data_IF_164148175256
#
_entry.id   IF_164148175256
#
_cell.length_a   1.000
_cell.length_b   1.000
_cell.length_c   1.000
_cell.angle_alpha   90.00
_cell.angle_beta   90.00
_cell.angle_gamma   90.00
#
_symmetry.space_group_name_H-M   'P 1'
#
loop_
_entity.id
_entity.type
_entity.pdbx_description
1 polymer ?
#
# COMPACT_ATOMS: atom_id res chain seq x y z
N UNK A 1 34.35 -58.51 -0.66
CA UNK A 1 34.69 -57.65 0.10
C UNK A 1 34.28 -56.25 -0.54
N UNK A 2 34.15 -56.20 -2.10
CA UNK A 2 34.31 -54.68 -2.91
C UNK A 2 33.13 -54.67 -3.13
N UNK A 3 31.85 -55.55 -3.35
CA UNK A 3 30.40 -55.29 -3.47
C UNK A 3 29.37 -54.45 -2.06
N UNK A 4 30.19 -54.69 -0.86
CA UNK A 4 29.57 -54.36 0.52
C UNK A 4 29.86 -53.04 0.70
N UNK A 5 31.14 -52.27 0.18
CA UNK A 5 31.71 -50.98 0.43
C UNK A 5 30.68 -49.84 -0.53
N UNK A 6 30.49 -50.62 -2.09
CA UNK A 6 29.56 -49.64 -2.58
C UNK A 6 27.98 -49.72 -2.48
N UNK A 7 27.39 -50.90 -1.78
CA UNK A 7 26.16 -50.65 -0.98
C UNK A 7 26.17 -49.58 0.02
N UNK A 8 27.01 -49.93 1.13
CA UNK A 8 26.85 -49.20 2.11
C UNK A 8 27.46 -47.28 1.53
N UNK A 9 27.99 -46.56 0.83
CA UNK A 9 28.29 -46.02 -0.01
C UNK A 9 26.76 -45.29 -0.53
N UNK A 10 25.86 -46.14 -1.61
CA UNK A 10 24.62 -45.85 -2.18
C UNK A 10 23.92 -45.55 -0.65
N UNK A 11 23.81 -46.14 -0.07
CA UNK A 11 22.25 -46.57 1.04
C UNK A 11 22.69 -44.89 1.90
N UNK A 12 24.26 -44.23 1.94
CA UNK A 12 24.18 -42.96 2.82
C UNK A 12 23.80 -41.81 1.64
N UNK A 13 24.45 -42.15 0.69
CA UNK A 13 23.73 -40.98 -0.50
C UNK A 13 22.01 -40.65 -0.52
N UNK A 14 21.39 -42.14 0.02
CA UNK A 14 20.33 -42.39 -0.31
C UNK A 14 19.88 -41.92 1.01
N UNK A 15 20.08 -41.65 2.19
CA UNK A 15 19.36 -40.97 3.29
C UNK A 15 19.64 -39.94 3.81
N UNK A 16 20.83 -39.13 2.40
CA UNK A 16 21.05 -37.90 2.90
C UNK A 16 20.32 -36.87 1.27
N UNK A 17 20.30 -37.64 0.95
CA UNK A 17 19.02 -37.43 -0.32
C UNK A 17 17.55 -37.25 0.13
N UNK A 18 17.01 -37.79 1.04
CA UNK A 18 15.48 -38.01 1.57
C UNK A 18 15.60 -37.25 2.54
N UNK A 19 16.19 -36.64 3.48
CA UNK A 19 16.10 -35.52 4.34
C UNK A 19 16.54 -34.19 4.02
N UNK A 20 17.28 -33.55 2.69
CA UNK A 20 17.61 -32.69 1.89
C UNK A 20 16.25 -32.46 1.53
N UNK A 21 15.30 -32.91 1.00
CA UNK A 21 13.77 -33.09 0.20
C UNK A 21 13.04 -31.93 1.48
N UNK A 22 13.35 -31.93 2.82
CA UNK A 22 12.05 -31.29 3.62
C UNK A 22 12.54 -30.48 4.79
N UNK A 23 13.30 -29.74 4.18
CA UNK A 23 13.00 -28.16 4.36
C UNK A 23 11.52 -27.29 3.86
N UNK A 24 10.77 -27.44 5.16
CA UNK A 24 9.37 -26.80 5.06
C UNK A 24 9.76 -25.53 5.05
N UNK A 25 9.65 -24.72 4.03
CA UNK A 25 9.53 -23.17 3.31
C UNK A 25 9.02 -22.85 4.24
N UNK A 26 9.05 -22.08 5.25
CA UNK A 26 8.67 -21.17 6.22
C UNK A 26 7.97 -20.31 5.05
N UNK A 27 6.37 -20.60 5.18
CA UNK A 27 5.37 -19.74 4.55
C UNK A 27 5.92 -18.02 5.28
N UNK A 28 6.74 -17.44 3.79
CA UNK A 28 7.26 -16.03 3.88
C UNK A 28 6.23 -15.26 4.23
N UNK A 29 6.58 -14.60 5.01
CA UNK A 29 5.76 -13.11 5.97
C UNK A 29 5.63 -11.95 4.36
N UNK A 30 5.01 -11.29 4.50
CA UNK A 30 5.70 -10.01 3.79
C UNK A 30 4.94 -8.61 4.78
N UNK A 31 5.92 -7.39 4.31
CA UNK A 31 4.77 -6.15 4.48
C UNK A 31 4.82 -5.77 3.00
N UNK A 32 3.69 -4.70 2.99
CA UNK A 32 3.50 -3.97 1.98
C UNK A 32 3.19 -2.54 2.10
N UNK A 33 3.98 -1.55 1.23
CA UNK A 33 4.18 -0.44 1.58
C UNK A 33 2.38 0.04 0.86
N UNK A 34 1.68 0.66 1.50
CA UNK A 34 0.73 1.17 0.56
C UNK A 34 0.87 2.56 0.25
N UNK A 35 0.73 2.88 -1.01
CA UNK A 35 0.91 4.43 -1.24
C UNK A 35 -0.59 4.60 -1.80
N UNK A 36 -0.96 5.32 -1.14
CA UNK A 36 -2.70 6.28 -1.68
C UNK A 36 -2.92 7.53 -2.22
N UNK A 37 -3.19 7.05 -3.02
CA UNK A 37 -3.58 8.85 -4.25
C UNK A 37 -4.66 9.93 -2.85
N UNK A 38 -3.91 11.03 -3.00
CA UNK A 38 -5.31 12.26 -2.91
C UNK A 38 -6.38 11.95 -3.63
N UNK A 39 -7.04 12.54 -2.74
CA UNK A 39 -8.92 12.62 -2.87
C UNK A 39 -9.01 14.22 -3.13
N UNK A 40 -8.16 15.11 -2.25
CA UNK A 40 -7.98 16.17 -2.79
C UNK A 40 -6.93 16.96 -3.27
N UNK A 41 -6.79 18.48 -3.41
CA UNK A 41 -5.61 19.04 -3.66
C UNK A 41 -5.65 20.67 -2.65
N UNK A 42 -6.34 20.64 -1.92
CA UNK A 42 -6.74 21.65 -1.39
C UNK A 42 -5.27 22.39 -0.51
N UNK A 43 -4.15 22.65 -0.56
CA UNK A 43 -3.19 23.07 0.41
C UNK A 43 -1.84 22.35 0.05
N UNK A 44 -0.81 23.19 0.55
CA UNK A 44 0.50 22.73 0.06
C UNK A 44 0.94 21.09 0.44
N UNK A 45 0.10 20.68 0.97
CA UNK A 45 0.29 19.24 0.88
C UNK A 45 -0.82 17.86 0.65
N UNK A 46 -1.67 17.99 -0.10
CA UNK A 46 -2.98 17.50 -0.01
C UNK A 46 -2.84 17.03 -1.47
N UNK A 47 -1.40 17.00 -2.18
CA UNK A 47 -1.17 16.35 -3.38
C UNK A 47 -0.31 15.50 -3.01
N UNK A 48 -0.08 14.98 -2.16
CA UNK A 48 1.07 13.82 -1.69
C UNK A 48 0.08 13.03 -1.03
N UNK A 49 -1.05 12.40 -1.18
CA UNK A 49 -1.35 11.08 -0.86
C UNK A 49 -1.52 10.80 0.65
N UNK A 50 -1.70 9.52 0.68
CA UNK A 50 -1.51 8.81 2.44
C UNK A 50 -0.74 7.86 2.07
N UNK A 51 -0.20 7.11 3.45
CA UNK A 51 0.88 6.09 3.12
C UNK A 51 0.43 4.82 4.80
N UNK A 52 0.85 3.70 4.34
CA UNK A 52 0.73 2.41 5.47
C UNK A 52 0.95 1.92 5.09
N UNK A 53 1.30 0.83 6.51
CA UNK A 53 1.60 -0.75 5.92
C UNK A 53 0.64 -2.17 6.33
N UNK A 54 0.55 -2.67 5.18
CA UNK A 54 -0.10 -4.05 5.60
C UNK A 54 0.84 -4.68 5.76
N UNK A 55 0.48 -5.91 6.54
CA UNK A 55 1.42 -7.12 6.71
C UNK A 55 0.16 -8.36 7.28
N UNK A 56 0.34 -9.23 6.40
CA UNK A 56 -0.11 -10.21 6.43
C UNK A 56 -0.42 -11.23 7.37
N UNK A 57 0.63 -11.31 8.65
CA UNK A 57 0.98 -11.93 9.65
C UNK A 57 0.43 -11.65 10.90
N UNK A 58 0.21 -10.25 10.49
CA UNK A 58 0.15 -9.35 11.65
C UNK A 58 -1.34 -8.86 12.21
N UNK A 59 -1.52 -9.33 12.88
CA UNK A 59 -3.37 -8.91 12.79
C UNK A 59 -3.66 -7.95 14.78
N UNK A 60 -4.76 -7.14 14.49
CA UNK A 60 -5.24 -6.05 15.60
C UNK A 60 -6.07 -6.69 16.57
N UNK A 61 -4.97 -7.09 17.82
CA UNK A 61 -5.95 -7.66 19.17
C UNK A 61 -7.21 -5.99 19.16
N UNK A 62 -6.44 -5.09 19.21
CA UNK A 62 -7.39 -4.15 19.82
C UNK A 62 -6.73 -3.19 18.02
N UNK A 63 -7.02 -1.69 17.98
CA UNK A 63 -6.60 -0.89 17.13
C UNK A 63 -5.10 -0.41 17.61
N UNK A 64 -4.69 -0.23 19.04
CA UNK A 64 -3.53 -0.34 18.80
C UNK A 64 -2.54 -1.27 19.81
N UNK A 65 -3.28 -3.18 20.01
CA UNK A 65 -2.46 -3.64 20.40
C UNK A 65 -2.36 -4.96 19.01
N UNK A 66 -1.24 -5.31 18.84
CA UNK A 66 -0.67 -6.33 17.76
C UNK A 66 -1.12 -7.66 18.21
N UNK A 67 -0.97 -8.55 17.54
CA UNK A 67 -0.89 -10.07 17.99
C UNK A 67 -0.52 -10.77 16.57
N UNK A 68 0.19 -11.89 16.43
CA UNK A 68 0.01 -13.00 15.16
C UNK A 68 -1.63 -12.97 14.87
N UNK A 69 -1.65 -12.95 13.34
CA UNK A 69 -2.72 -13.77 13.03
C UNK A 69 -2.96 -15.11 13.32
N UNK A 70 -3.78 -15.86 13.51
CA UNK A 70 -5.28 -16.90 13.43
C UNK A 70 -5.61 -17.29 11.76
N UNK A 71 -5.35 -18.67 11.94
CA UNK A 71 -5.92 -19.19 10.59
C UNK A 71 -7.77 -18.54 10.30
N UNK A 72 -6.80 -17.91 8.99
CA UNK A 72 -8.06 -17.48 7.71
C UNK A 72 -8.25 -16.18 8.05
N UNK A 73 -7.34 -15.14 9.18
CA UNK A 73 -7.34 -13.77 9.00
C UNK A 73 -6.46 -13.06 7.85
N UNK A 74 -6.99 -11.87 7.22
CA UNK A 74 -6.22 -11.40 6.42
C UNK A 74 -4.81 -10.30 6.68
N UNK A 75 -4.86 -10.52 7.97
CA UNK A 75 -3.63 -9.41 8.41
C UNK A 75 -4.46 -7.94 8.83
N UNK A 76 -3.29 -6.98 9.02
CA UNK A 76 -3.66 -5.69 9.66
C UNK A 76 -2.78 -4.32 8.85
N UNK A 77 -3.31 -3.59 8.56
CA UNK A 77 -3.20 -2.45 7.89
C UNK A 77 -2.63 -1.42 9.23
N UNK A 78 -1.33 -0.97 9.24
CA UNK A 78 -0.97 -0.41 10.34
C UNK A 78 -0.43 1.36 9.54
N UNK A 79 -1.17 2.33 10.69
CA UNK A 79 -0.78 3.75 9.89
C UNK A 79 -0.18 4.65 10.80
N UNK A 80 0.30 6.13 10.94
CA UNK A 80 -0.26 7.28 11.75
C UNK A 80 -0.66 8.30 11.20
N UNK A 81 -1.48 8.62 12.20
CA UNK A 81 -2.79 9.41 11.89
C UNK A 81 -2.66 10.62 12.13
N UNK A 82 -3.55 11.63 11.94
CA UNK A 82 -4.00 13.03 12.98
C UNK A 82 -5.02 12.39 13.89
N UNK A 83 -4.77 13.47 15.32
CA UNK A 83 -6.73 13.22 15.67
C UNK A 83 -7.10 12.04 16.01
N UNK A 84 -6.26 11.10 15.76
CA UNK A 84 -7.22 9.98 16.55
C UNK A 84 -6.85 9.34 17.40
N UNK A 85 -7.87 9.45 18.22
CA UNK A 85 -8.04 9.28 20.09
C UNK A 85 -6.44 9.47 20.99
N UNK A 86 -5.84 10.51 20.34
CA UNK A 86 -4.43 10.65 21.11
C UNK A 86 -3.58 9.84 20.94
N UNK A 87 -3.70 8.67 19.74
CA UNK A 87 -2.75 7.47 19.36
C UNK A 87 -1.84 8.21 18.05
N UNK A 88 -0.80 7.65 18.02
CA UNK A 88 0.07 7.76 17.29
C UNK A 88 0.05 6.80 16.18
N UNK A 89 -0.21 6.06 16.29
CA UNK A 89 -0.13 4.60 15.04
C UNK A 89 -1.57 4.22 15.58
N UNK A 90 -2.50 3.98 14.06
CA UNK A 90 -3.59 2.62 14.69
C UNK A 90 -3.66 1.81 13.23
N UNK A 91 -4.06 0.29 14.39
CA UNK A 91 -4.28 -0.83 13.55
C UNK A 91 -5.83 -0.76 13.26
N UNK A 92 -5.94 -1.36 11.80
CA UNK A 92 -7.00 -1.75 11.07
C UNK A 92 -7.14 -3.35 10.29
N UNK A 93 -8.18 -3.98 10.48
CA UNK A 93 -8.01 -5.06 9.35
C UNK A 93 -7.71 -4.90 8.08
N UNK A 94 -7.15 -5.51 7.36
CA UNK A 94 -7.02 -5.49 5.77
C UNK A 94 -8.66 -5.35 5.21
N UNK A 95 -9.82 -5.68 5.21
CA UNK A 95 -10.44 -5.75 4.57
C UNK A 95 -11.42 -4.46 4.77
N UNK A 96 -12.41 -4.43 6.76
CA UNK A 96 -12.43 -2.65 6.75
C UNK A 96 -11.44 -1.70 6.49
N UNK A 97 -10.35 -1.71 6.62
CA UNK A 97 -9.21 -0.40 6.52
C UNK A 97 -9.71 -0.15 4.78
N UNK A 98 -9.96 -1.36 3.32
CA UNK A 98 -10.03 -0.72 2.43
C UNK A 98 -11.27 -0.23 2.08
N UNK A 99 -12.56 -1.30 2.59
CA UNK A 99 -13.56 -1.50 2.45
C UNK A 99 -15.45 -1.34 3.49
N UNK A 100 -14.82 -0.67 4.75
CA UNK A 100 -14.79 -0.28 5.62
C UNK A 100 -15.96 -1.75 5.87
N UNK A 101 -16.45 -2.83 5.70
CA UNK A 101 -16.96 -4.10 5.72
C UNK A 101 -16.06 -5.09 6.46
N UNK A 102 -16.78 -6.36 7.09
CA UNK A 102 -15.89 -7.41 7.60
C UNK A 102 -15.55 -8.53 7.00
N UNK A 103 -16.06 -8.49 5.46
CA UNK A 103 -16.55 -9.62 4.35
C UNK A 103 -16.09 -9.05 3.42
N UNK A 104 -15.46 -10.03 2.95
CA UNK A 104 -15.50 -9.23 1.42
C UNK A 104 -16.53 -9.79 0.42
N UNK A 105 -17.42 -10.57 0.97
CA UNK A 105 -18.63 -10.41 -0.30
C UNK A 105 -19.80 -9.27 0.27
N UNK A 106 -19.31 -8.48 1.41
CA UNK A 106 -20.04 -7.52 1.75
C UNK A 106 -20.13 -6.23 0.86
N UNK A 107 -18.32 -6.01 -0.11
CA UNK A 107 -18.11 -4.98 -0.90
C UNK A 107 -18.97 -4.61 -1.73
N UNK A 108 -19.30 -3.63 -1.97
CA UNK A 108 -20.15 -2.57 -2.96
C UNK A 108 -19.19 -2.67 -4.14
N UNK A 109 -20.64 -3.66 -5.02
CA UNK A 109 -20.09 -2.79 -6.90
C UNK A 109 -19.59 -1.69 -7.05
N UNK A 110 -20.93 -0.98 -6.20
CA UNK A 110 -20.85 0.38 -6.42
C UNK A 110 -21.21 1.46 -5.97
N UNK A 111 -20.46 2.55 -4.65
CA UNK A 111 -20.87 3.23 -3.84
C UNK A 111 -21.00 4.30 -4.12
N UNK A 112 -21.92 4.91 -3.11
CA UNK A 112 -22.64 6.85 -3.40
C UNK A 112 -21.95 6.83 -1.79
N UNK A 113 -21.85 8.35 -1.85
CA UNK A 113 -21.46 9.06 -0.43
C UNK A 113 -22.08 8.57 0.58
N UNK A 114 -23.72 8.43 0.41
CA UNK A 114 -24.62 7.91 1.50
C UNK A 114 -24.09 6.90 2.18
N UNK A 115 -23.85 5.74 1.15
CA UNK A 115 -23.42 4.28 1.72
C UNK A 115 -21.99 4.16 2.22
N UNK A 116 -21.05 4.98 1.75
CA UNK A 116 -19.73 5.44 2.06
C UNK A 116 -20.15 5.85 4.05
N UNK A 117 -21.01 6.55 3.71
CA UNK A 117 -20.62 7.03 5.35
C UNK A 117 -21.64 6.44 6.46
N UNK A 118 -22.73 5.30 6.01
CA UNK A 118 -23.34 4.81 6.48
C UNK A 118 -21.86 3.42 6.98
N UNK A 119 -21.58 2.76 6.12
CA UNK A 119 -20.64 1.89 6.37
C UNK A 119 -19.36 1.96 7.06
N UNK A 120 -18.93 2.92 7.21
CA UNK A 120 -18.28 3.92 8.04
C UNK A 120 -18.65 3.75 9.53
N UNK A 121 -19.70 4.33 9.57
CA UNK A 121 -20.12 5.03 11.23
C UNK A 121 -20.67 3.39 11.74
N UNK A 122 -21.35 2.33 10.90
CA UNK A 122 -21.56 0.98 11.34
C UNK A 122 -19.98 0.14 11.98
N UNK A 123 -18.97 0.22 11.27
CA UNK A 123 -17.73 -0.39 11.17
C UNK A 123 -17.22 0.67 12.38
N UNK A 124 -16.93 1.67 12.65
CA UNK A 124 -16.35 2.73 13.49
C UNK A 124 -16.96 2.77 14.93
N UNK A 125 -17.90 2.23 15.10
CA UNK A 125 -18.94 1.84 16.58
C UNK A 125 -18.26 0.88 17.00
N UNK A 126 -18.01 -0.22 16.51
CA UNK A 126 -17.39 -1.71 16.72
C UNK A 126 -16.23 -1.43 17.32
N UNK A 127 -15.26 -0.38 16.51
CA UNK A 127 -13.67 -0.29 17.13
C UNK A 127 -13.55 0.41 18.25
N UNK A 128 -14.55 0.87 18.77
CA UNK A 128 -14.27 2.30 20.35
C UNK A 128 -12.99 3.06 20.04
N UNK A 129 -13.00 3.81 18.24
CA UNK A 129 -12.35 4.67 18.33
C UNK A 129 -13.06 6.64 17.97
N UNK A 130 -12.48 7.39 18.54
CA UNK A 130 -13.24 8.58 17.87
C UNK A 130 -11.69 9.71 17.84
N UNK A 131 -12.26 10.53 17.20
CA UNK A 131 -11.37 11.68 16.57
C UNK A 131 -12.38 12.35 15.52
N UNK A 132 -11.82 13.45 15.37
CA UNK A 132 -12.18 14.25 13.80
C UNK A 132 -11.76 13.36 12.58
N UNK A 133 -10.93 12.74 12.34
CA UNK A 133 -10.13 12.29 11.03
C UNK A 133 -10.28 10.25 10.62
N UNK A 134 -11.51 10.25 11.77
CA UNK A 134 -11.74 8.80 11.87
C UNK A 134 -12.29 8.02 10.48
N UNK A 135 -12.79 8.78 9.73
CA UNK A 135 -12.77 8.51 8.26
C UNK A 135 -12.01 7.95 7.45
N UNK A 136 -10.53 8.64 7.34
CA UNK A 136 -9.86 7.86 7.07
C UNK A 136 -9.39 6.75 7.28
N UNK A 137 -9.81 5.91 8.14
CA UNK A 137 -8.91 4.75 9.17
C UNK A 137 -9.88 3.49 8.15
N UNK A 138 -10.66 3.39 7.82
CA UNK A 138 -11.76 2.68 6.83
C UNK A 138 -12.05 3.27 5.74
N UNK A 139 -12.62 2.41 4.77
CA UNK A 139 -13.20 2.35 3.33
C UNK A 139 -12.23 3.58 2.69
N UNK A 140 -10.77 3.12 2.54
CA UNK A 140 -9.59 3.74 1.91
C UNK A 140 -10.29 4.15 0.44
N UNK A 141 -10.45 2.31 0.05
CA UNK A 141 -10.43 2.59 -1.89
C UNK A 141 -11.92 2.79 -1.83
N UNK A 142 -12.81 3.75 -1.36
CA UNK A 142 -14.18 4.57 -1.46
C UNK A 142 -13.81 5.84 -2.06
N UNK A 143 -12.44 6.36 -1.92
CA UNK A 143 -12.06 7.45 -1.67
C UNK A 143 -11.09 7.35 -2.39
N UNK A 144 -10.59 6.47 -2.85
CA UNK A 144 -8.85 6.19 -3.79
C UNK A 144 -8.48 5.11 -4.26
N UNK A 145 -7.85 5.04 -5.13
CA UNK A 145 -6.88 4.14 -5.60
C UNK A 145 -5.67 3.77 -4.60
N UNK A 146 -5.49 2.64 -4.51
CA UNK A 146 -3.76 2.40 -3.50
C UNK A 146 -3.00 1.06 -3.90
N UNK A 147 -1.98 1.74 -4.69
CA UNK A 147 -0.39 0.87 -4.97
C UNK A 147 -0.13 0.36 -3.56
N UNK A 148 -0.01 -0.88 -3.87
CA UNK A 148 1.44 -1.71 -2.88
C UNK A 148 2.26 -2.24 -3.44
N UNK A 149 3.08 -2.16 -2.76
CA UNK A 149 4.74 -2.55 -2.67
C UNK A 149 5.35 -3.25 -1.52
N UNK A 150 5.01 -4.81 -2.25
CA UNK A 150 5.11 -5.64 -1.03
C UNK A 150 6.77 -6.55 -1.11
N UNK A 151 6.99 -6.70 -0.04
CA UNK A 151 8.19 -7.27 -0.52
C UNK A 151 8.21 -8.42 0.98
N UNK A 152 8.82 -9.75 1.00
CA UNK A 152 9.26 -10.67 1.91
C UNK A 152 9.71 -10.42 2.94
N UNK A 153 8.93 -11.02 4.22
CA UNK A 153 9.96 -10.60 5.00
C UNK A 153 9.99 -12.49 6.31
N UNK A 154 10.48 -12.39 7.61
CA UNK A 154 10.51 -13.48 8.05
C UNK A 154 9.53 -13.60 9.31
N UNK A 155 8.93 -14.45 9.78
CA UNK A 155 7.64 -14.08 10.66
C UNK A 155 8.55 -13.64 11.93
N UNK A 156 9.86 -14.13 12.60
CA UNK A 156 10.67 -13.96 13.18
C UNK A 156 10.51 -12.28 13.26
N UNK A 157 11.00 -11.66 12.37
CA UNK A 157 11.05 -9.95 11.94
C UNK A 157 9.82 -9.66 12.43
N UNK A 158 8.34 -10.30 12.11
CA UNK A 158 7.06 -9.76 12.90
C UNK A 158 6.80 -10.01 13.98
N UNK A 159 7.31 -10.75 14.36
CA UNK A 159 7.35 -11.08 16.24
C UNK A 159 8.00 -9.87 16.35
N UNK A 160 9.64 -9.81 16.17
CA UNK A 160 9.78 -8.74 17.03
C UNK A 160 9.50 -7.22 16.25
N UNK A 161 8.22 -7.31 15.46
CA UNK A 161 7.86 -6.01 15.59
C UNK A 161 6.94 -5.59 15.99
N UNK A 162 5.69 -6.74 16.44
CA UNK A 162 4.72 -6.67 17.14
C UNK A 162 5.55 -6.27 19.24
N UNK A 163 6.83 -7.16 19.13
CA UNK A 163 6.89 -6.78 20.58
C UNK A 163 7.41 -5.39 20.79
N UNK A 164 7.95 -5.18 19.70
CA UNK A 164 8.20 -3.30 19.78
C UNK A 164 7.56 -2.81 19.94
N UNK A 165 5.76 -2.84 19.21
CA UNK A 165 5.05 -1.93 18.95
C UNK A 165 4.24 -1.44 19.62
N UNK A 166 4.00 -2.95 20.43
CA UNK A 166 3.53 -3.12 22.19
C UNK A 166 3.85 -2.49 23.10
N UNK A 167 5.38 -2.20 23.20
CA UNK A 167 5.94 -2.31 24.52
C UNK A 167 6.29 -0.53 24.23
N UNK A 168 6.19 0.06 23.17
CA UNK A 168 6.26 1.37 22.60
C UNK A 168 4.49 2.24 23.28
N UNK A 169 5.25 3.53 24.00
CA UNK A 169 4.13 3.92 24.22
C UNK A 169 3.42 5.13 23.47
N UNK A 170 2.37 4.35 22.87
CA UNK A 170 1.48 4.58 21.64
C UNK A 170 0.43 5.94 21.98
N UNK A 171 0.99 7.11 22.34
CA UNK A 171 0.77 8.49 22.76
C UNK A 171 1.38 9.78 21.36
N UNK A 172 0.17 9.99 20.77
CA UNK A 172 -0.30 10.88 19.63
C UNK A 172 1.11 12.16 19.87
N UNK A 173 2.35 11.91 18.51
CA UNK A 173 3.68 12.42 18.40
C UNK A 173 3.34 13.03 16.90
N UNK A 174 2.41 13.06 16.15
CA UNK A 174 2.00 13.28 14.59
C UNK A 174 3.06 14.85 14.42
N UNK A 175 3.78 14.89 13.42
CA UNK A 175 4.52 16.20 12.77
C UNK A 175 4.23 15.99 10.88
N UNK A 176 3.23 16.79 10.81
CA UNK A 176 2.89 17.18 9.55
C UNK A 176 4.66 17.03 8.57
N UNK A 177 5.64 17.31 8.96
CA UNK A 177 7.00 17.90 8.16
C UNK A 177 7.97 16.77 8.65
N UNK A 178 7.71 15.91 10.01
CA UNK A 178 8.84 15.32 10.54
C UNK A 178 8.34 13.58 11.07
N UNK A 179 7.27 13.74 11.29
CA UNK A 179 6.39 12.54 11.98
C UNK A 179 4.66 12.32 11.21
N UNK A 180 5.22 12.05 9.87
CA UNK A 180 3.74 11.72 9.34
C UNK A 180 3.27 10.18 9.12
N UNK A 181 2.98 10.31 8.04
CA UNK A 181 2.45 8.49 7.81
C UNK A 181 3.50 8.12 7.03
N UNK A 182 4.02 8.88 6.38
CA UNK A 182 5.26 8.80 5.31
C UNK A 182 6.47 8.06 6.12
N UNK A 183 6.87 9.07 7.43
CA UNK A 183 8.02 8.64 8.62
C UNK A 183 7.64 7.35 9.15
N UNK A 184 6.32 7.29 9.37
CA UNK A 184 6.37 5.79 10.29
C UNK A 184 6.24 4.45 8.87
N UNK A 185 5.70 5.10 7.60
CA UNK A 185 5.95 3.45 6.95
C UNK A 185 7.85 3.46 6.69
N UNK A 186 8.62 4.48 6.58
CA UNK A 186 10.34 4.11 6.61
C UNK A 186 10.50 3.93 7.79
N UNK A 187 9.94 3.74 8.89
CA UNK A 187 10.68 3.09 10.40
C UNK A 187 10.11 1.65 9.76
N UNK A 188 9.01 1.62 9.72
CA UNK A 188 8.50 0.29 9.60
C UNK A 188 9.40 -0.95 8.71
N UNK A 189 9.27 -0.02 7.69
CA UNK A 189 9.91 -0.72 6.23
C UNK A 189 11.39 -1.05 6.69
N UNK A 190 12.06 0.27 7.09
CA UNK A 190 13.74 0.09 7.65
C UNK A 190 13.78 -0.62 9.01
N UNK A 191 12.66 -0.71 9.13
CA UNK A 191 12.80 -2.09 10.60
C UNK A 191 13.10 -3.82 10.07
N UNK A 192 12.23 -3.81 8.65
CA UNK A 192 12.81 -5.34 7.56
C UNK A 192 13.87 -4.67 7.40
N UNK A 193 14.29 -3.81 6.48
CA UNK A 193 15.21 -3.87 5.97
C UNK A 193 15.75 -2.17 5.79
N UNK A 194 17.36 -2.06 6.65
CA UNK A 194 17.62 -1.32 6.79
C UNK A 194 17.89 -0.24 5.61
N UNK A 195 17.80 1.08 5.51
CA UNK A 195 17.67 1.89 3.95
C UNK A 195 17.37 2.02 3.43
N UNK A 196 16.09 1.26 2.88
CA UNK A 196 15.26 0.80 2.29
C UNK A 196 14.81 2.07 1.64
N UNK A 197 13.70 2.62 3.02
CA UNK A 197 13.29 3.78 2.41
C UNK A 197 14.05 5.02 2.89
N UNK A 198 14.40 6.37 2.46
CA UNK A 198 14.81 7.21 2.78
C UNK A 198 14.01 8.42 2.13
N UNK A 199 14.39 9.83 3.29
CA UNK A 199 13.52 11.35 2.89
C UNK A 199 14.56 11.75 1.15
N UNK A 200 13.58 12.70 0.50
CA UNK A 200 14.52 13.14 -0.66
C UNK A 200 14.73 14.63 -0.38
N UNK A 201 16.20 15.20 -0.11
CA UNK A 201 16.17 16.55 0.00
C UNK A 201 16.11 17.69 -1.22
N UNK A 202 16.31 17.10 -2.11
CA UNK A 202 16.20 17.78 -3.39
C UNK A 202 14.60 18.16 -3.63
N UNK A 203 14.02 16.73 -3.87
CA UNK A 203 12.74 16.16 -4.48
C UNK A 203 11.68 16.83 -3.60
N UNK A 204 11.38 16.95 -2.18
CA UNK A 204 10.62 17.11 -1.35
C UNK A 204 10.97 17.68 -0.13
N UNK A 205 12.10 18.65 -0.45
CA UNK A 205 11.98 19.70 1.06
C UNK A 205 13.13 18.93 2.21
N UNK A 206 13.36 17.71 2.09
CA UNK A 206 13.79 16.95 3.20
C UNK A 206 12.71 15.98 3.94
N UNK A 207 11.02 16.57 3.62
CA UNK A 207 9.97 15.71 4.33
C UNK A 207 9.88 14.75 3.59
N UNK A 208 9.73 13.35 4.46
CA UNK A 208 9.21 12.63 4.05
C UNK A 208 7.49 12.20 3.17
N UNK A 209 7.33 12.13 2.11
CA UNK A 209 6.45 12.00 1.43
C UNK A 209 6.05 10.50 0.86
N UNK A 210 4.63 10.07 0.96
CA UNK A 210 4.18 8.88 0.70
C UNK A 210 4.69 8.10 -0.88
N UNK A 211 4.91 8.98 -1.78
CA UNK A 211 5.66 9.01 -3.18
C UNK A 211 7.08 8.60 -3.25
N UNK A 212 7.73 9.47 -2.04
CA UNK A 212 9.35 9.41 -1.64
C UNK A 212 9.23 8.18 -1.43
N UNK A 213 8.48 7.42 -0.42
CA UNK A 213 8.62 6.34 0.46
C UNK A 213 8.49 5.37 -0.92
N UNK A 214 8.06 5.01 -1.89
CA UNK A 214 7.14 4.00 -2.73
C UNK A 214 8.35 4.17 -3.51
N UNK A 215 9.06 5.04 -3.92
CA UNK A 215 10.30 5.80 -5.23
C UNK A 215 11.49 4.91 -4.60
N UNK A 216 11.36 5.20 -3.53
CA UNK A 216 12.91 4.75 -3.03
C UNK A 216 12.80 3.02 -2.52
N UNK A 217 12.24 2.86 -1.66
CA UNK A 217 12.00 1.18 -1.96
C UNK A 217 12.26 0.44 -3.12
N UNK A 218 10.96 1.11 -4.49
CA UNK A 218 11.30 0.20 -5.47
C UNK A 218 12.78 0.69 -6.35
N UNK A 219 13.27 2.18 -5.98
CA UNK A 219 14.57 1.60 -6.28
C UNK A 219 15.59 1.07 -5.76
N UNK A 220 15.71 1.14 -4.16
CA UNK A 220 16.53 -0.02 -3.56
C UNK A 220 16.25 -1.58 -3.91
N UNK A 221 14.59 -1.81 -4.10
CA UNK A 221 14.88 -3.37 -4.66
C UNK A 221 14.95 -3.58 -5.99
N UNK A 222 15.51 -2.90 -6.73
CA UNK A 222 16.14 -3.11 -8.02
C UNK A 222 17.91 -4.04 -7.96
N UNK A 223 18.25 -3.49 -6.95
CA UNK A 223 19.62 -3.47 -6.44
C UNK A 223 19.75 -4.71 -5.45
N UNK A 224 18.42 -4.80 -4.44
CA UNK A 224 18.19 -6.17 -3.70
C UNK A 224 17.27 -6.87 -4.15
N UNK A 225 17.07 -7.93 -4.77
CA UNK A 225 16.34 -8.98 -6.09
C UNK A 225 15.96 -10.12 -4.53
N UNK A 226 16.65 -9.99 -3.36
CA UNK A 226 15.94 -10.90 -2.18
C UNK A 226 14.68 -10.41 -1.66
N UNK A 227 14.15 -8.71 -1.69
CA UNK A 227 13.28 -8.38 -1.55
C UNK A 227 12.00 -8.63 -1.70
N UNK A 228 12.21 -10.01 -3.28
CA UNK A 228 10.77 -10.09 -4.11
C UNK A 228 9.96 -9.24 -3.96
N UNK A 229 10.31 -7.68 -4.68
CA UNK A 229 9.24 -6.88 -4.59
C UNK A 229 8.21 -7.14 -5.85
N UNK A 230 7.04 -7.40 -4.74
CA UNK A 230 6.15 -7.48 -5.96
C UNK A 230 4.68 -5.97 -5.97
N UNK A 231 4.36 -5.56 -7.08
CA UNK A 231 3.47 -4.31 -6.99
C UNK A 231 2.11 -5.23 -7.39
N UNK A 232 1.56 -4.39 -6.86
CA UNK A 232 -0.21 -4.47 -7.06
C UNK A 232 -1.11 -3.25 -6.87
N UNK A 233 -2.08 -3.15 -7.48
CA UNK A 233 -3.48 -2.17 -7.15
C UNK A 233 -4.40 -2.69 -6.19
N UNK A 234 -4.76 -1.57 -5.23
CA UNK A 234 -6.20 -2.25 -5.22
C UNK A 234 -7.15 -0.84 -5.97
N UNK A 235 -8.11 -1.41 -6.66
CA UNK A 235 -8.89 -0.25 -7.44
C UNK A 235 -10.10 0.45 -6.28
N UNK A 236 -10.24 2.05 -6.74
CA UNK A 236 -10.53 2.93 -6.23
C UNK A 236 -12.53 1.81 -6.23
N UNK A 237 -13.48 1.77 -5.22
CA UNK A 237 -14.63 1.39 -5.77
C UNK A 237 -15.41 2.36 -6.59
N UNK A 238 -15.94 2.04 -7.48
CA UNK A 238 -16.77 3.18 -8.60
C UNK A 238 -17.82 3.96 -7.80
N UNK A 239 -18.16 5.19 -8.41
CA UNK A 239 -19.46 5.62 -8.08
C UNK A 239 -19.45 7.13 -7.32
N UNK A 240 -17.84 7.51 -6.66
CA UNK A 240 -17.65 8.39 -6.34
C UNK A 240 -16.36 9.43 -6.89
N UNK A 241 -16.32 10.60 -6.88
CA UNK A 241 -15.15 10.99 -7.57
C UNK A 241 -13.34 11.12 -7.60
N UNK A 242 -13.06 10.14 -8.62
CA UNK A 242 -12.33 9.61 -8.97
C UNK A 242 -11.18 9.93 -8.25
N UNK A 243 -9.79 9.54 -7.73
CA UNK A 243 -8.77 9.82 -7.21
C UNK A 243 -8.13 10.68 -8.43
N UNK A 244 -6.58 10.89 -7.95
CA UNK A 244 -6.08 11.47 -9.31
C UNK A 244 -4.27 11.02 -8.76
N UNK A 245 -3.68 11.39 -9.31
CA UNK A 245 -2.08 10.73 -9.41
C UNK A 245 -1.17 11.30 -8.02
N UNK A 246 -0.56 10.73 -7.49
CA UNK A 246 -0.05 11.00 -6.50
C UNK A 246 1.65 12.28 -6.86
N UNK A 247 1.76 13.42 -5.75
CA UNK A 247 2.70 13.84 -6.20
C UNK A 247 3.58 14.03 -4.99
N UNK A 248 4.80 14.37 -4.99
CA UNK A 248 5.94 15.29 -4.21
C UNK A 248 5.35 16.73 -3.82
N UNK A 249 6.44 16.96 -2.38
CA UNK A 249 6.03 18.26 -2.65
C UNK A 249 6.21 19.04 -3.24
N UNK A 250 7.30 18.91 -4.10
CA UNK A 250 7.70 19.80 -4.77
C UNK A 250 6.79 20.03 -6.40
N UNK A 251 6.39 18.98 -6.54
CA UNK A 251 5.49 18.59 -7.89
C UNK A 251 4.31 19.29 -7.64
N UNK A 252 3.64 19.14 -5.92
CA UNK A 252 2.56 19.31 -5.60
C UNK A 252 2.27 20.99 -5.81
N UNK A 253 3.54 22.02 -5.39
CA UNK A 253 3.99 23.16 -5.60
C UNK A 253 4.04 23.97 -6.77
N UNK A 254 4.69 23.23 -7.94
CA UNK A 254 5.11 23.37 -9.12
C UNK A 254 3.82 23.29 -9.83
N UNK A 255 3.07 22.09 -9.62
CA UNK A 255 1.72 22.40 -10.53
C UNK A 255 0.38 22.96 -10.30
N UNK A 256 0.81 23.31 -8.74
CA UNK A 256 -0.29 24.21 -8.15
C UNK A 256 -0.64 25.20 -8.85
N UNK A 257 -1.64 25.73 -9.65
CA UNK A 257 -2.12 26.32 -10.85
C UNK A 257 -2.29 27.71 -10.00
N UNK A 258 -2.04 28.14 -8.68
CA UNK A 258 -1.64 29.32 -7.96
C UNK A 258 -0.45 29.61 -8.16
N UNK A 259 0.95 28.96 -8.06
CA UNK A 259 2.00 29.17 -8.39
C UNK A 259 2.76 29.25 -9.67
N UNK A 260 2.02 28.52 -10.76
CA UNK A 260 2.43 28.41 -12.03
C UNK A 260 2.18 29.94 -13.12
N UNK A 261 0.79 30.28 -12.80
CA UNK A 261 0.82 31.19 -12.90
C UNK A 261 1.77 32.47 -13.23
N UNK A 262 2.38 33.21 -11.74
CA UNK A 262 3.07 34.26 -11.64
C UNK A 262 4.67 33.78 -12.75
N UNK A 263 4.87 32.41 -12.27
CA UNK A 263 6.08 32.12 -12.75
C UNK A 263 6.39 31.78 -14.91
N UNK A 264 4.94 31.22 -14.81
CA UNK A 264 4.99 31.05 -16.32
C UNK A 264 5.21 32.78 -17.11
N UNK A 265 4.72 33.74 -16.54
CA UNK A 265 4.38 35.10 -16.75
C UNK A 265 5.93 35.22 -16.78
N UNK A 266 7.13 35.24 -16.03
CA UNK A 266 8.15 35.82 -15.66
C UNK A 266 9.23 34.79 -16.20
N UNK A 267 9.48 33.21 -16.20
CA UNK A 267 10.22 32.65 -16.85
C UNK A 267 9.74 31.37 -17.09
N UNK A 268 8.78 32.04 -18.73
CA UNK A 268 8.58 30.33 -19.59
C UNK A 268 9.29 29.20 -19.74
N UNK A 269 10.24 29.58 -20.16
CA UNK A 269 11.39 28.72 -20.26
C UNK A 269 11.48 27.55 -19.18
N UNK A 270 11.37 28.16 -18.15
CA UNK A 270 11.62 26.98 -16.39
C UNK A 270 10.59 26.24 -16.92
N UNK A 271 9.21 27.01 -16.68
CA UNK A 271 8.33 25.82 -16.79
C UNK A 271 7.75 25.13 -17.58
N UNK A 272 8.12 25.32 -19.27
CA UNK A 272 8.23 24.59 -20.18
C UNK A 272 9.29 23.03 -20.19
N UNK A 273 10.43 23.52 -19.26
CA UNK A 273 11.45 22.93 -18.98
C UNK A 273 11.52 21.56 -18.02
N UNK A 274 10.31 22.26 -17.07
CA UNK A 274 10.15 20.89 -15.86
C UNK A 274 9.17 20.22 -16.18
N UNK A 275 7.98 21.18 -17.03
CA UNK A 275 7.00 20.24 -17.76
C UNK A 275 7.26 19.03 -18.62
N UNK A 276 8.14 19.54 -19.90
CA UNK A 276 8.38 18.56 -20.58
C UNK A 276 9.62 17.34 -19.77
N UNK A 277 10.26 17.96 -18.90
CA UNK A 277 10.89 16.75 -18.67
C UNK A 277 10.52 15.65 -17.44
N UNK A 278 8.79 16.19 -16.97
CA UNK A 278 7.80 15.72 -16.16
C UNK A 278 7.26 14.47 -16.92
N UNK A 279 7.22 15.15 -18.48
CA UNK A 279 5.76 14.07 -19.29
C UNK A 279 6.73 13.17 -20.43
N UNK A 280 8.29 13.88 -20.33
CA UNK A 280 9.00 12.90 -21.30
C UNK A 280 9.65 11.63 -20.37
N UNK A 281 9.08 11.32 -18.89
CA UNK A 281 9.48 10.28 -18.72
C UNK A 281 10.25 10.01 -17.65
N UNK A 282 10.64 11.34 -16.70
CA UNK A 282 11.22 11.33 -15.17
C UNK A 282 9.99 10.74 -14.26
N UNK A 283 8.51 10.89 -14.37
CA UNK A 283 7.48 10.50 -13.78
C UNK A 283 7.96 9.07 -13.26
N UNK A 284 7.76 8.93 -11.68
CA UNK A 284 7.26 7.50 -10.96
C UNK A 284 6.46 7.12 -11.31
N UNK A 285 6.07 6.36 -11.80
CA UNK A 285 4.77 5.27 -12.07
C UNK A 285 4.51 4.23 -11.30
N UNK A 286 4.06 4.58 -10.47
CA UNK A 286 3.48 3.42 -9.18
C UNK A 286 2.20 1.66 -9.72
N UNK A 287 2.05 2.30 -10.89
CA UNK A 287 1.08 1.26 -11.56
C UNK A 287 1.91 0.42 -12.31
N UNK A 288 3.10 0.47 -12.81
CA UNK A 288 4.36 -0.13 -13.36
C UNK A 288 4.22 -1.53 -12.91
N UNK A 289 4.10 -2.44 -14.12
CA UNK A 289 3.88 -4.07 -13.43
C UNK A 289 2.96 -4.55 -12.89
N UNK A 290 2.06 -3.64 -12.47
CA UNK A 290 1.28 -4.24 -11.29
C UNK A 290 -0.24 -4.90 -11.35
N UNK A 291 0.14 -5.91 -10.20
CA UNK A 291 -1.00 -6.60 -10.37
C UNK A 291 -2.48 -5.91 -10.12
N UNK A 292 -3.79 -6.89 -9.75
CA UNK A 292 -5.08 -6.58 -9.38
C UNK A 292 -5.36 -7.15 -7.98
N UNK A 293 -5.25 -6.66 -6.94
CA UNK A 293 -5.90 -6.83 -5.72
C UNK A 293 -7.23 -7.62 -5.63
N UNK A 294 -7.77 -8.31 -5.58
CA UNK A 294 -8.82 -8.95 -5.06
C UNK A 294 -9.06 -9.74 -4.05
N UNK A 295 -10.45 -8.93 -2.90
CA UNK A 295 -10.65 -9.71 -1.69
C UNK A 295 -10.76 -10.62 -1.29
N UNK A 296 -10.84 -11.67 -2.17
CA UNK A 296 -11.15 -13.08 -2.21
C UNK A 296 -9.98 -14.08 -2.84
N UNK A 297 -9.22 -13.55 -3.98
CA UNK A 297 -8.42 -14.19 -4.62
C UNK A 297 -7.11 -14.12 -4.60
N UNK A 298 -6.67 -12.75 -3.94
CA UNK A 298 -5.12 -12.46 -4.08
C UNK A 298 -5.37 -11.33 -5.18
N UNK A 299 -3.69 -11.58 -5.26
CA UNK A 299 -3.42 -11.18 -6.41
C UNK A 299 -3.79 -11.76 -7.98
N UNK A 300 -4.29 -10.71 -8.88
CA UNK A 300 -4.70 -11.14 -9.94
C UNK A 300 -3.84 -10.55 -11.27
N UNK A 301 -3.47 -10.82 -12.48
CA UNK A 301 -3.18 -10.48 -13.83
C UNK A 301 -3.96 -9.82 -14.43
N UNK A 302 -3.65 -8.12 -14.21
CA UNK A 302 -4.33 -7.35 -15.31
C UNK A 302 -5.00 -8.18 -16.64
N UNK A 303 -5.86 -7.22 -16.79
CA UNK A 303 -6.37 -7.49 -18.24
C UNK A 303 -5.43 -7.21 -19.34
N UNK A 304 -5.33 -8.15 -20.68
CA UNK A 304 -4.65 -7.62 -21.74
C UNK A 304 -5.17 -7.00 -22.45
N UNK A 305 -4.34 -6.21 -23.20
CA UNK A 305 -4.68 -4.72 -24.79
C UNK A 305 -6.35 -5.73 -25.29
N UNK A 306 -5.80 -7.16 -25.89
CA UNK A 306 -7.15 -7.52 -26.39
C UNK A 306 -8.08 -8.04 -25.17
N UNK A 307 -8.13 -8.17 -23.89
CA UNK A 307 -9.52 -8.87 -23.32
C UNK A 307 -9.77 -7.23 -23.17
N UNK A 308 -8.95 -6.34 -22.73
CA UNK A 308 -9.88 -4.75 -22.64
C UNK A 308 -10.98 -4.86 -23.75
N UNK A 309 -9.96 -4.43 -24.92
CA UNK A 309 -10.71 -4.14 -26.16
C UNK A 309 -12.26 -4.99 -26.34
N UNK A 310 -11.52 -6.37 -26.34
CA UNK A 310 -13.00 -7.40 -26.10
C UNK A 310 -13.97 -7.25 -24.90
N UNK A 311 -13.72 -7.09 -23.99
CA UNK A 311 -14.70 -6.36 -22.63
C UNK A 311 -14.99 -4.81 -22.86
N UNK A 312 -14.66 -4.04 -23.36
CA UNK A 312 -15.43 -2.65 -23.61
C UNK A 312 -16.06 -2.75 -25.13
N UNK A 313 -15.60 -3.73 -25.89
CA UNK A 313 -16.72 -3.87 -26.78
C UNK A 313 -18.54 -4.80 -26.61
N UNK A 314 -17.59 -5.60 -25.56
CA UNK A 314 -18.65 -6.27 -24.80
C UNK A 314 -20.02 -5.62 -24.04
N UNK A 315 -19.45 -4.36 -23.12
CA UNK A 315 -20.08 -4.01 -22.33
C UNK A 315 -20.88 -2.83 -23.60
N UNK A 316 -20.12 -2.18 -24.24
CA UNK A 316 -20.95 -1.04 -25.41
C UNK A 316 -22.12 -2.24 -26.37
N UNK A 317 -22.12 -3.25 -26.65
CA UNK A 317 -22.90 -4.05 -27.04
C UNK A 317 -24.24 -4.09 -26.07
N UNK A 318 -23.61 -4.68 -25.22
CA UNK A 318 -24.91 -5.13 -23.84
C UNK A 318 -25.58 -3.59 -23.50
N UNK A 319 -24.66 -2.45 -23.43
CA UNK A 319 -25.72 -1.36 -23.61
C UNK A 319 -26.19 -0.64 -24.54
N UNK A 320 -25.80 -1.52 -25.85
CA UNK A 320 -26.87 -1.10 -26.68
C UNK A 320 -28.14 -1.79 -26.95
N UNK A 321 -27.85 -3.25 -26.53
CA UNK A 321 -29.30 -3.93 -25.77
C UNK A 321 -29.85 -3.79 -25.69
N UNK A 322 -29.52 -2.87 -24.35
CA UNK A 322 -30.95 -2.01 -23.35
C UNK A 322 -31.19 -1.15 -23.78
N UNK A 323 -30.89 -0.43 -24.21
CA UNK A 323 -31.64 0.99 -25.25
C UNK A 323 -32.26 0.98 -26.15
N UNK A 324 -32.69 -0.43 -26.74
CA UNK A 324 -33.30 -0.84 -27.72
C UNK A 324 -34.95 -1.22 -27.24
N UNK A 325 -35.43 -0.37 -27.95
CA UNK A 325 -37.42 0.01 -27.65
C UNK A 325 -37.90 -1.14 -27.04
#
# INVERSE_FOLDING_TARGET
MFLHRKLRKFFVLLLGAVFAGFIPKSASAQATLLLEEPYSYDGTFAGTGHAAVYLDRVCAETPTLLRRCGPGEQGVVISRYHHINGRDWVAVPLIPYLYAVENPGDIPLYADPKLVAFLRHQYLQKMDVSGSDTYQIVGSAYDRTTYGFRIETSPEQDDELIRRLNSETNLEAYQLLKRNCADFVKQIVNFYYPHAVHRSVIGDLGVMTPKQAAKSLTHTAKHHPQMRLTTFIVPQVPGLKRSKPVHGVIESLVLAKKYVTPVLLFHPVLVVGVETAYWTGWRFDPAKGASIFDPVRGLETPLTSAQRAWYQKSLSAMKHERNLP
#
